data_IF_160841259411
#
_entry.id   IF_160841259411
#
_cell.length_a   1.000
_cell.length_b   1.000
_cell.length_c   1.000
_cell.angle_alpha   90.00
_cell.angle_beta   90.00
_cell.angle_gamma   90.00
#
_symmetry.space_group_name_H-M   'P 1'
#
loop_
_entity.id
_entity.type
_entity.pdbx_description
1 polymer ?
#
# COMPACT_ATOMS: atom_id res chain seq x y z
N UNK A 1 10.37 -18.40 -21.86
CA UNK A 1 11.02 -18.52 -20.34
C UNK A 1 9.82 -19.44 -19.68
N UNK A 2 10.48 -20.21 -18.71
CA UNK A 2 9.86 -21.10 -17.76
C UNK A 2 8.81 -20.52 -16.23
N UNK A 3 9.69 -19.67 -15.83
CA UNK A 3 9.24 -18.52 -15.15
C UNK A 3 7.83 -18.26 -14.97
N UNK A 4 7.10 -18.93 -14.04
CA UNK A 4 5.40 -18.99 -13.95
C UNK A 4 4.89 -20.51 -13.69
N UNK A 5 5.75 -21.09 -15.16
CA UNK A 5 4.98 -22.41 -15.21
C UNK A 5 5.10 -23.60 -14.13
N UNK A 6 4.75 -24.55 -14.32
CA UNK A 6 4.66 -25.76 -13.77
C UNK A 6 6.15 -26.49 -13.35
N UNK A 7 6.99 -26.78 -11.59
CA UNK A 7 7.65 -27.88 -12.15
C UNK A 7 7.02 -29.35 -11.47
N UNK A 8 6.79 -30.49 -12.49
CA UNK A 8 6.72 -31.62 -12.30
C UNK A 8 7.74 -32.80 -11.72
N UNK A 9 6.55 -33.86 -11.16
CA UNK A 9 7.63 -35.03 -10.64
C UNK A 9 7.95 -36.06 -12.14
N UNK A 10 8.35 -36.83 -11.79
CA UNK A 10 8.25 -38.20 -12.70
C UNK A 10 6.55 -38.80 -12.88
N UNK A 11 5.82 -38.84 -12.09
CA UNK A 11 3.97 -38.91 -12.20
C UNK A 11 3.59 -37.90 -12.67
N UNK A 12 4.27 -36.79 -13.49
CA UNK A 12 3.48 -35.35 -13.77
C UNK A 12 2.23 -34.64 -12.65
N UNK A 13 2.82 -34.89 -11.17
CA UNK A 13 2.48 -34.00 -9.99
C UNK A 13 3.19 -33.08 -10.28
N UNK A 14 2.39 -31.67 -9.88
CA UNK A 14 3.06 -30.09 -9.67
C UNK A 14 3.51 -30.73 -8.16
N UNK A 15 4.91 -30.21 -8.08
CA UNK A 15 5.73 -29.97 -7.18
C UNK A 15 6.43 -28.68 -6.72
N UNK A 16 6.48 -27.71 -7.27
CA UNK A 16 6.15 -26.42 -7.11
C UNK A 16 6.19 -25.29 -8.71
N UNK A 17 6.32 -23.99 -8.68
CA UNK A 17 6.43 -23.22 -9.36
C UNK A 17 7.79 -22.82 -9.71
N UNK A 18 8.24 -22.82 -10.87
CA UNK A 18 9.73 -22.39 -11.27
C UNK A 18 9.27 -20.80 -11.29
N UNK A 19 10.11 -19.69 -10.72
CA UNK A 19 10.27 -18.72 -10.17
C UNK A 19 11.49 -17.82 -10.67
N UNK A 20 12.89 -17.93 -10.98
CA UNK A 20 14.34 -17.26 -10.60
C UNK A 20 14.67 -18.68 -11.36
N UNK A 21 16.24 -17.78 -11.93
CA UNK A 21 17.62 -18.19 -12.44
C UNK A 21 18.46 -17.74 -11.64
N UNK A 22 19.70 -17.77 -11.11
CA UNK A 22 20.58 -17.25 -10.85
C UNK A 22 21.74 -16.97 -11.54
N UNK A 23 22.26 -15.72 -12.51
CA UNK A 23 22.75 -15.97 -13.79
C UNK A 23 24.17 -14.81 -13.00
N UNK A 24 24.94 -15.17 -12.59
CA UNK A 24 26.53 -14.59 -12.21
C UNK A 24 27.18 -14.26 -13.12
N UNK A 25 26.82 -14.21 -14.88
CA UNK A 25 27.63 -14.16 -15.72
C UNK A 25 26.77 -14.05 -17.33
N UNK A 26 25.43 -14.06 -16.89
CA UNK A 26 24.82 -13.74 -18.21
C UNK A 26 24.28 -15.02 -19.28
N UNK A 27 24.52 -16.25 -18.55
CA UNK A 27 24.21 -17.63 -19.14
C UNK A 27 23.82 -18.18 -17.71
N UNK A 28 23.21 -19.16 -17.96
CA UNK A 28 22.17 -20.09 -17.25
C UNK A 28 23.62 -21.10 -16.48
N UNK A 29 23.55 -21.03 -15.08
CA UNK A 29 24.40 -21.94 -14.63
C UNK A 29 23.94 -23.29 -14.19
N UNK A 30 22.69 -23.35 -14.55
CA UNK A 30 22.18 -24.75 -15.16
C UNK A 30 21.50 -24.93 -13.39
N UNK A 31 20.92 -24.35 -12.58
CA UNK A 31 20.07 -24.18 -11.23
C UNK A 31 18.94 -23.12 -11.47
N UNK A 32 18.06 -24.08 -11.50
CA UNK A 32 16.80 -23.10 -11.47
C UNK A 32 16.09 -23.49 -9.98
N UNK A 33 15.29 -22.53 -9.98
CA UNK A 33 14.66 -22.12 -8.69
C UNK A 33 13.43 -22.27 -8.53
N UNK A 34 12.48 -23.34 -7.90
CA UNK A 34 10.71 -23.29 -7.76
C UNK A 34 10.75 -22.71 -6.32
N UNK A 35 9.16 -22.27 -5.93
CA UNK A 35 8.68 -22.37 -4.88
C UNK A 35 7.95 -23.78 -4.36
N UNK A 36 8.38 -24.20 -3.64
CA UNK A 36 7.59 -25.81 -3.64
C UNK A 36 5.71 -25.23 -3.40
N UNK A 37 5.39 -26.88 -3.74
CA UNK A 37 3.54 -26.23 -3.78
C UNK A 37 3.11 -26.50 -2.33
N UNK A 38 3.67 -27.23 -1.84
CA UNK A 38 2.84 -27.15 -0.25
C UNK A 38 3.23 -25.89 0.08
N UNK A 39 3.71 -24.88 -0.09
CA UNK A 39 3.59 -23.55 0.36
C UNK A 39 2.95 -22.64 -0.64
N UNK A 40 2.80 -23.37 -1.53
CA UNK A 40 1.83 -22.44 -2.34
C UNK A 40 0.26 -23.00 -2.33
N UNK A 41 -0.13 -24.18 -1.85
CA UNK A 41 -1.66 -24.29 -1.73
C UNK A 41 -2.28 -23.72 -0.72
N UNK A 42 -1.87 -23.46 0.32
CA UNK A 42 -2.13 -22.35 1.40
C UNK A 42 -2.59 -20.77 0.80
N UNK A 43 -1.52 -20.09 -0.15
CA UNK A 43 -1.77 -18.64 -0.73
C UNK A 43 -2.66 -18.55 -1.73
N UNK A 44 -2.79 -20.19 -2.81
CA UNK A 44 -3.45 -20.01 -3.53
C UNK A 44 -5.42 -20.18 -3.10
N UNK A 45 -5.20 -21.11 -1.98
CA UNK A 45 -6.98 -21.24 -1.41
C UNK A 45 -7.20 -19.62 -0.45
N UNK A 46 -6.66 -19.38 0.43
CA UNK A 46 -6.59 -17.95 1.03
C UNK A 46 -7.26 -17.32 -0.58
N UNK A 47 -6.39 -16.63 -1.80
CA UNK A 47 -7.02 -15.98 -2.89
C UNK A 47 -8.00 -16.48 -3.51
N UNK A 48 -8.28 -18.16 -3.55
CA UNK A 48 -9.50 -18.22 -4.26
C UNK A 48 -10.63 -17.87 -2.73
N UNK A 49 -10.37 -17.80 -1.60
CA UNK A 49 -11.76 -17.90 -0.78
C UNK A 49 -11.58 -16.60 -0.53
N UNK A 50 -10.53 -15.70 -0.18
CA UNK A 50 -11.02 -14.23 0.46
C UNK A 50 -10.55 -13.52 -0.57
N UNK A 51 -9.73 -13.59 -1.98
CA UNK A 51 -9.74 -12.49 -2.75
C UNK A 51 -10.14 -12.81 -4.12
N UNK A 52 -11.36 -13.47 -4.06
CA UNK A 52 -12.10 -14.23 -5.12
C UNK A 52 -11.88 -13.45 -6.14
N UNK A 53 -10.92 -13.99 -7.20
CA UNK A 53 -10.81 -13.68 -8.29
C UNK A 53 -11.69 -13.92 -9.26
N UNK A 54 -12.78 -12.80 -9.95
CA UNK A 54 -13.69 -12.96 -10.52
C UNK A 54 -13.20 -12.21 -12.18
N UNK A 55 -12.75 -13.30 -13.32
CA UNK A 55 -12.75 -12.47 -14.22
C UNK A 55 -11.69 -12.07 -14.18
N UNK A 56 -10.49 -12.43 -13.73
CA UNK A 56 -9.44 -11.79 -13.74
C UNK A 56 -8.98 -10.39 -13.04
N UNK A 57 -10.36 -10.27 -12.09
CA UNK A 57 -10.09 -9.16 -11.34
C UNK A 57 -10.23 -9.20 -10.20
N UNK A 58 -9.51 -9.08 -9.20
CA UNK A 58 -10.18 -8.89 -7.39
C UNK A 58 -11.20 -7.88 -7.05
N UNK A 59 -12.77 -8.81 -6.80
CA UNK A 59 -13.77 -7.61 -7.17
C UNK A 59 -14.08 -7.50 -5.34
N UNK A 60 -13.26 -7.61 -4.31
CA UNK A 60 -13.14 -7.63 -2.82
C UNK A 60 -12.00 -6.98 -2.41
N UNK A 61 -11.00 -5.99 -3.32
CA UNK A 61 -9.96 -5.35 -2.84
C UNK A 61 -10.55 -4.21 -1.79
N UNK A 62 -9.92 -3.93 -0.89
CA UNK A 62 -10.34 -3.41 0.24
C UNK A 62 -10.08 -2.33 -0.19
N UNK A 63 -11.36 -1.01 0.08
CA UNK A 63 -11.31 0.31 -0.36
C UNK A 63 -11.66 1.34 0.68
N UNK A 64 -10.05 2.73 1.02
CA UNK A 64 -10.32 3.39 2.07
C UNK A 64 -11.54 4.67 1.52
N UNK A 65 -11.21 5.34 0.59
CA UNK A 65 -11.62 6.35 -0.07
C UNK A 65 -11.19 7.75 0.14
N UNK A 66 -9.75 7.30 0.26
CA UNK A 66 -8.83 8.62 0.44
C UNK A 66 -7.74 9.01 -0.76
N UNK A 67 -7.81 10.30 -1.05
CA UNK A 67 -6.43 10.69 -1.96
C UNK A 67 -5.56 10.81 -0.71
N UNK A 68 -4.00 10.75 -1.35
CA UNK A 68 -2.80 10.89 -0.14
C UNK A 68 -2.16 11.87 -1.41
N UNK A 69 -1.15 12.90 -0.60
CA UNK A 69 -0.23 13.26 -1.33
C UNK A 69 1.44 12.20 -1.45
N UNK A 70 1.14 12.35 -2.51
CA UNK A 70 2.20 11.20 -3.48
C UNK A 70 3.71 12.15 -3.83
N UNK A 71 3.87 13.21 -3.76
CA UNK A 71 4.56 13.94 -4.32
C UNK A 71 5.48 13.95 -3.11
N UNK A 72 7.07 13.59 -3.46
CA UNK A 72 7.70 14.11 -2.43
C UNK A 72 8.12 15.81 -3.25
N UNK A 73 7.61 16.62 -2.17
CA UNK A 73 7.68 18.08 -3.14
C UNK A 73 9.07 18.39 -2.48
N UNK A 74 10.05 18.68 -3.76
CA UNK A 74 11.29 18.70 -3.35
C UNK A 74 11.02 20.30 -3.66
N UNK A 75 11.16 20.90 -2.39
CA UNK A 75 11.50 21.95 -2.73
C UNK A 75 12.61 22.63 -2.72
N UNK A 76 13.18 23.37 -3.86
CA UNK A 76 14.57 23.84 -3.98
C UNK A 76 14.81 25.02 -2.78
N UNK A 77 16.21 24.24 -2.31
CA UNK A 77 16.76 24.93 -1.17
C UNK A 77 17.04 26.40 -1.54
N UNK A 78 16.41 27.20 -2.08
CA UNK A 78 16.44 28.60 -2.43
C UNK A 78 15.50 29.23 -2.18
N UNK A 79 14.20 28.73 -1.83
CA UNK A 79 13.06 29.94 -0.95
C UNK A 79 13.10 30.09 0.37
N UNK A 80 14.50 30.23 1.39
CA UNK A 80 14.72 30.03 2.34
C UNK A 80 15.51 31.31 2.68
N UNK A 81 14.89 33.17 2.09
CA UNK A 81 15.33 34.29 2.53
C UNK A 81 13.95 35.47 2.09
N UNK A 82 13.36 35.47 2.69
CA UNK A 82 12.59 36.57 3.18
C UNK A 82 11.06 36.59 3.19
N UNK A 83 10.42 35.54 3.85
CA UNK A 83 9.01 35.03 4.26
C UNK A 83 9.27 34.57 5.19
N UNK A 84 8.43 34.74 6.50
CA UNK A 84 8.27 34.16 7.60
C UNK A 84 7.17 33.80 8.47
N UNK A 85 6.42 32.76 6.72
CA UNK A 85 5.36 31.76 7.25
C UNK A 85 5.07 30.92 5.70
N UNK A 86 6.32 30.11 5.53
CA UNK A 86 6.05 29.03 4.52
C UNK A 86 5.76 27.81 5.65
N UNK A 87 4.51 27.51 5.25
CA UNK A 87 3.95 26.19 6.05
C UNK A 87 4.09 24.70 5.34
N UNK A 88 5.25 24.62 4.70
CA UNK A 88 5.45 23.79 3.20
C UNK A 88 6.76 23.26 3.85
N UNK A 89 7.50 23.55 5.04
CA UNK A 89 8.86 22.49 5.03
C UNK A 89 8.73 20.96 5.71
N UNK A 90 7.26 20.91 6.21
CA UNK A 90 6.71 20.08 6.69
C UNK A 90 6.08 18.47 5.83
N UNK A 91 5.96 19.02 4.57
CA UNK A 91 5.74 18.12 3.44
C UNK A 91 7.04 17.49 2.61
N UNK A 92 8.29 18.05 2.84
CA UNK A 92 9.77 17.43 2.91
C UNK A 92 9.87 15.93 3.23
N UNK A 93 9.39 15.64 4.32
CA UNK A 93 9.63 14.40 5.30
C UNK A 93 8.71 13.15 5.40
N UNK A 94 7.41 13.78 4.94
CA UNK A 94 6.14 12.99 5.54
C UNK A 94 5.09 12.69 4.20
N UNK A 95 5.37 11.38 3.71
CA UNK A 95 4.59 10.61 2.70
C UNK A 95 3.17 10.24 2.78
N UNK A 96 2.02 10.44 2.03
CA UNK A 96 0.91 9.79 2.68
C UNK A 96 0.38 10.72 3.74
N UNK A 97 0.12 11.73 3.45
CA UNK A 97 -0.76 13.14 3.85
C UNK A 97 -1.96 12.74 3.38
N UNK A 98 -3.17 12.77 3.38
CA UNK A 98 -4.40 12.48 3.65
C UNK A 98 -4.93 13.72 2.78
N UNK A 99 -5.05 14.12 1.36
CA UNK A 99 -5.23 14.85 0.94
C UNK A 99 -6.94 15.29 0.78
N UNK A 100 -7.23 14.23 0.82
CA UNK A 100 -9.00 14.49 0.57
C UNK A 100 -9.74 13.14 1.25
N UNK A 101 -10.99 12.97 1.97
CA UNK A 101 -12.03 12.07 2.44
C UNK A 101 -13.22 12.00 1.54
N UNK A 102 -13.57 10.91 0.42
CA UNK A 102 -14.26 10.47 -0.44
C UNK A 102 -15.56 10.40 0.60
N UNK A 103 -16.75 11.38 0.44
CA UNK A 103 -17.84 10.78 1.04
C UNK A 103 -18.54 9.59 1.35
N UNK A 104 -19.04 9.18 1.83
CA UNK A 104 -19.81 7.72 2.49
C UNK A 104 -18.52 6.56 2.20
N UNK A 105 -17.05 7.26 2.56
CA UNK A 105 -16.27 6.23 2.20
C UNK A 105 -15.86 5.61 3.66
N UNK A 106 -14.97 4.27 4.26
CA UNK A 106 -14.91 3.56 5.41
C UNK A 106 -13.76 4.78 5.97
N UNK A 107 -12.83 5.98 5.04
CA UNK A 107 -12.05 6.84 5.89
C UNK A 107 -13.07 8.04 6.38
N UNK A 108 -14.27 8.56 5.67
CA UNK A 108 -15.17 9.25 6.72
C UNK A 108 -15.24 8.88 7.74
N UNK A 109 -15.85 7.16 7.50
CA UNK A 109 -16.41 6.77 8.88
C UNK A 109 -15.34 6.42 10.00
N UNK A 110 -14.81 6.48 9.67
CA UNK A 110 -13.31 6.03 10.74
C UNK A 110 -12.44 7.59 11.07
N UNK A 111 -12.91 8.91 10.47
CA UNK A 111 -12.97 10.37 11.34
C UNK A 111 -11.41 10.82 10.78
N UNK A 112 -10.88 9.73 9.93
CA UNK A 112 -9.93 10.86 9.47
C UNK A 112 -9.66 11.81 8.73
N UNK A 113 -8.59 12.83 8.96
CA UNK A 113 -8.80 14.34 8.96
C UNK A 113 -7.68 14.57 7.58
N UNK A 114 -8.37 15.17 6.51
CA UNK A 114 -7.37 15.83 5.30
C UNK A 114 -6.76 16.62 5.37
N UNK A 115 -5.92 17.38 4.79
CA UNK A 115 -5.50 18.60 4.79
C UNK A 115 -5.75 19.59 4.57
N UNK A 116 -6.67 20.42 5.10
CA UNK A 116 -7.23 21.41 4.75
C UNK A 116 -6.47 22.49 4.29
N UNK A 117 -6.36 23.64 3.23
CA UNK A 117 -5.89 24.41 2.86
C UNK A 117 -7.04 26.31 3.05
N UNK A 118 -6.76 26.70 4.04
CA UNK A 118 -7.79 28.05 4.41
C UNK A 118 -7.17 28.87 3.50
N UNK A 119 -8.41 30.15 3.50
CA UNK A 119 -8.86 31.18 2.38
C UNK A 119 -6.86 31.80 2.41
N UNK A 120 -6.53 32.02 3.97
CA UNK A 120 -5.24 32.74 3.64
C UNK A 120 -4.22 32.07 3.08
N UNK A 121 -4.23 31.42 2.43
CA UNK A 121 -2.93 30.16 1.99
C UNK A 121 -2.64 29.24 2.65
N UNK A 122 -3.26 29.12 4.23
CA UNK A 122 -2.03 28.22 5.31
C UNK A 122 -2.77 26.49 4.76
N UNK A 123 -1.77 26.06 5.13
CA UNK A 123 -2.06 24.36 5.02
C UNK A 123 -2.36 24.01 7.07
N UNK A 124 -3.66 23.67 6.74
CA UNK A 124 -3.76 22.78 8.24
C UNK A 124 -3.55 21.45 8.14
N UNK A 125 -2.79 20.48 8.50
CA UNK A 125 -2.79 18.81 8.55
C UNK A 125 -3.50 18.27 9.21
N UNK A 126 -4.17 17.48 8.39
CA UNK A 126 -4.64 16.62 8.87
C UNK A 126 -4.01 15.10 9.56
N UNK A 127 -4.13 13.99 9.00
CA UNK A 127 -3.62 12.76 9.35
C UNK A 127 -2.82 12.10 7.95
N UNK A 128 -1.60 11.58 8.32
CA UNK A 128 -0.78 10.89 7.35
C UNK A 128 -0.62 9.61 8.00
N UNK A 129 -1.08 8.93 6.96
CA UNK A 129 -0.72 7.50 7.14
C UNK A 129 0.53 7.23 6.98
N UNK A 130 0.60 6.01 8.38
CA UNK A 130 2.52 5.77 8.48
C UNK A 130 2.64 4.00 8.58
N UNK A 131 1.73 3.58 8.97
CA UNK A 131 1.69 2.06 9.10
C UNK A 131 -0.09 1.13 8.49
N UNK A 132 -0.11 0.04 8.15
CA UNK A 132 -1.18 -0.87 8.09
C UNK A 132 -1.57 -1.81 8.23
N UNK A 133 -2.15 -2.54 8.90
CA UNK A 133 -1.88 -3.93 9.75
C UNK A 133 -1.10 -4.14 10.69
N UNK A 134 -0.32 -3.04 11.02
CA UNK A 134 1.22 -3.29 11.57
C UNK A 134 2.55 -2.83 11.04
N UNK A 135 2.09 -3.11 9.26
CA UNK A 135 3.06 -2.88 8.29
C UNK A 135 3.39 -1.76 8.19
N UNK A 136 5.10 -1.05 8.23
CA UNK A 136 5.12 0.47 8.10
C UNK A 136 5.31 0.93 6.54
N UNK A 137 4.60 1.76 6.42
CA UNK A 137 4.34 2.31 5.33
C UNK A 137 5.35 4.27 5.22
N UNK A 138 5.88 3.98 4.27
CA UNK A 138 6.87 5.08 4.09
C UNK A 138 6.85 5.47 2.72
N UNK A 139 5.92 4.74 1.53
CA UNK A 139 5.53 5.51 0.35
C UNK A 139 4.13 4.81 -0.18
N UNK A 140 3.59 6.02 -1.30
CA UNK A 140 2.53 5.46 -1.54
C UNK A 140 2.24 4.12 -2.26
N UNK A 141 3.40 3.23 -2.80
CA UNK A 141 3.34 2.29 -3.15
C UNK A 141 3.42 1.19 -2.47
N UNK A 142 3.95 1.39 -1.27
CA UNK A 142 4.00 0.59 0.09
C UNK A 142 2.17 0.39 0.65
N UNK A 143 2.04 2.13 0.55
CA UNK A 143 0.69 1.88 0.88
C UNK A 143 -0.88 1.61 0.50
N UNK A 144 -0.47 1.59 -1.09
CA UNK A 144 -1.48 1.02 -2.02
C UNK A 144 -1.32 -0.40 -2.22
N UNK A 145 -0.13 -0.88 -1.87
CA UNK A 145 0.23 -2.86 -2.12
C UNK A 145 -0.53 -3.07 -0.44
N UNK A 146 -0.73 -2.22 0.14
CA UNK A 146 -0.72 -2.89 1.97
C UNK A 146 -2.32 -2.90 1.70
N UNK A 147 -2.63 -1.91 1.40
CA UNK A 147 -4.45 -2.06 1.08
C UNK A 147 -5.04 -2.69 0.00
N UNK A 148 -4.09 -3.26 -1.20
CA UNK A 148 -4.90 -4.33 -2.10
C UNK A 148 -4.40 -5.42 -1.60
N UNK A 149 -3.57 -6.04 -0.39
CA UNK A 149 -4.02 -7.23 0.38
C UNK A 149 -5.17 -7.53 1.32
N UNK A 150 -5.82 -6.18 1.69
CA UNK A 150 -6.94 -6.26 2.42
C UNK A 150 -7.83 -6.56 1.70
N UNK A 151 -8.96 -6.97 2.51
CA UNK A 151 -10.35 -7.54 1.46
C UNK A 151 -11.66 -6.57 2.35
N UNK A 152 -12.54 -6.27 1.18
CA UNK A 152 -13.11 -5.38 1.95
C UNK A 152 -14.07 -6.33 2.81
N UNK A 153 -14.53 -5.54 3.64
CA UNK A 153 -15.40 -5.82 5.12
C UNK A 153 -14.33 -6.35 6.28
N UNK A 154 -13.41 -6.61 5.72
CA UNK A 154 -11.88 -6.34 6.65
C UNK A 154 -11.81 -4.94 7.73
N UNK A 155 -11.69 -5.51 8.56
CA UNK A 155 -11.40 -4.56 9.99
C UNK A 155 -9.94 -4.41 9.80
N UNK A 156 -9.07 -3.13 9.95
CA UNK A 156 -7.83 -3.05 9.62
C UNK A 156 -7.61 -2.01 10.94
N UNK A 157 -6.17 -2.24 10.98
CA UNK A 157 -5.69 -1.09 12.28
C UNK A 157 -4.71 -0.07 11.22
N UNK A 158 -5.05 1.42 10.87
CA UNK A 158 -4.31 2.21 10.56
C UNK A 158 -3.46 2.89 11.22
N UNK A 159 -2.11 3.10 11.76
CA UNK A 159 -1.44 3.99 12.42
C UNK A 159 -1.46 5.72 11.74
N UNK A 160 -2.16 6.80 12.24
CA UNK A 160 -1.64 7.88 11.68
C UNK A 160 -1.27 8.46 12.66
N UNK A 161 -0.30 9.66 11.78
CA UNK A 161 0.23 10.38 12.84
C UNK A 161 0.03 11.98 12.39
N UNK A 162 -0.24 12.86 12.96
CA UNK A 162 -0.34 14.06 13.24
C UNK A 162 1.05 15.14 12.91
N UNK A 163 0.50 16.30 12.84
CA UNK A 163 1.53 17.39 12.36
C UNK A 163 2.75 17.69 13.50
N UNK A 164 1.84 16.92 14.84
CA UNK A 164 3.36 17.25 16.46
C UNK A 164 3.53 15.97 16.26
N UNK A 165 3.45 15.00 15.08
CA UNK A 165 4.49 13.37 15.20
C UNK A 165 3.80 13.26 15.99
N UNK A 166 2.89 13.06 16.59
CA UNK A 166 1.48 12.36 17.40
C UNK A 166 1.20 10.70 16.94
N UNK A 167 1.49 10.21 17.08
CA UNK A 167 1.09 8.30 16.44
C UNK A 167 -0.70 8.27 17.22
N UNK A 168 -1.60 7.58 16.53
CA UNK A 168 -2.49 6.96 17.08
C UNK A 168 -3.26 6.21 16.08
N UNK A 169 -3.96 4.97 16.42
CA UNK A 169 -4.14 3.73 16.15
C UNK A 169 -5.46 3.90 15.41
N UNK A 170 -5.91 4.00 14.58
CA UNK A 170 -7.64 4.27 14.00
C UNK A 170 -8.05 2.85 13.25
N UNK A 171 -9.03 2.01 14.01
CA UNK A 171 -9.26 1.18 12.95
C UNK A 171 -10.49 1.28 11.99
N UNK A 172 -9.98 0.72 10.96
CA UNK A 172 -11.40 1.01 9.73
C UNK A 172 -11.75 0.26 9.57
N UNK A 173 -13.18 -0.50 9.17
CA UNK A 173 -13.41 -1.09 8.10
C UNK A 173 -13.53 -1.07 6.82
N UNK A 174 -12.94 -1.59 6.15
CA UNK A 174 -12.83 -1.17 4.55
C UNK A 174 -13.74 -2.24 3.73
N UNK A 175 -13.92 -0.68 2.57
CA UNK A 175 -15.23 -0.95 1.93
C UNK A 175 -15.17 -1.68 0.74
N UNK A 176 -16.00 -1.85 -0.28
CA UNK A 176 -15.83 -2.07 -1.84
C UNK A 176 -15.93 -0.95 -2.55
N UNK A 177 -14.73 -1.00 -3.83
CA UNK A 177 -15.07 0.49 -4.03
C UNK A 177 -16.10 0.44 -4.74
N UNK A 178 -16.74 1.81 -4.96
CA UNK A 178 -18.38 1.99 -5.71
C UNK A 178 -17.87 1.77 -6.98
#
# INVERSE_FOLDING_TARGET
GNSGGPLLNLKGEVVGINTAIITTSGSSAGIGFAVPSDQIQPVVQRILQKDRIENGNRPNVGWLGISVVTQDVQIPTEVSSNSTNSTLPLLAASKNWISSVEANSPAQAAELKPLTIKDDGSVEYGDAIVAVGGNTVESFEDLRKELETCVAGEQVALTVRDAEEKKRVVYVTLGRKP
#
